data_IF_739989463800
#
_entry.id   IF_739989463800
#
_cell.length_a   1.000
_cell.length_b   1.000
_cell.length_c   1.000
_cell.angle_alpha   90.00
_cell.angle_beta   90.00
_cell.angle_gamma   90.00
#
_symmetry.space_group_name_H-M   'P 1'
#
loop_
_entity.id
_entity.type
_entity.pdbx_description
1 polymer ?
#
# COMPACT_ATOMS: atom_id res chain seq x y z
N UNK A 1 15.81 0.99 -27.53
CA UNK A 1 15.15 0.39 -26.98
C UNK A 1 13.72 -0.54 -27.77
N UNK A 2 14.26 -1.36 -27.95
CA UNK A 2 12.95 -2.38 -28.91
C UNK A 2 10.87 -1.52 -28.14
N UNK A 3 10.22 -1.67 -28.57
CA UNK A 3 8.71 -0.88 -28.28
C UNK A 3 8.49 -2.55 -27.92
N UNK A 4 8.55 -3.02 -26.59
CA UNK A 4 7.65 -4.01 -26.50
C UNK A 4 6.38 -4.48 -26.60
N UNK A 5 6.10 -5.04 -27.30
CA UNK A 5 4.28 -5.45 -27.82
C UNK A 5 3.62 -5.09 -26.46
N UNK A 6 2.39 -4.15 -25.71
CA UNK A 6 1.57 -4.37 -24.87
C UNK A 6 0.86 -5.36 -25.24
N UNK A 7 0.70 -6.15 -24.02
CA UNK A 7 -0.16 -7.43 -23.95
C UNK A 7 -1.51 -7.32 -24.23
N UNK A 8 -2.50 -8.18 -24.39
CA UNK A 8 -3.88 -7.99 -24.50
C UNK A 8 -4.36 -7.77 -23.14
N UNK A 9 -3.66 -8.70 -22.16
CA UNK A 9 -3.61 -8.67 -20.84
C UNK A 9 -3.28 -7.25 -19.88
N UNK A 10 -2.10 -6.89 -20.72
CA UNK A 10 -1.56 -5.64 -20.00
C UNK A 10 -2.59 -4.44 -20.54
N UNK A 11 -3.14 -4.52 -21.91
CA UNK A 11 -4.03 -3.31 -21.92
C UNK A 11 -5.62 -3.28 -20.97
N UNK A 12 -5.97 -4.65 -21.03
CA UNK A 12 -7.09 -5.44 -20.33
C UNK A 12 -7.00 -4.64 -18.50
N UNK A 13 -5.97 -4.79 -17.73
CA UNK A 13 -5.66 -4.16 -17.21
C UNK A 13 -5.29 -2.41 -16.59
N UNK A 14 -4.81 -2.29 -17.79
CA UNK A 14 -4.84 -0.97 -18.12
C UNK A 14 -6.45 -0.58 -17.82
N UNK A 15 -7.16 -0.88 -18.74
CA UNK A 15 -8.31 -0.40 -18.67
C UNK A 15 -9.03 -0.77 -17.50
N UNK A 16 -8.87 -1.69 -16.43
CA UNK A 16 -9.36 -1.55 -15.47
C UNK A 16 -8.93 -1.01 -14.55
N UNK A 17 -7.77 -0.73 -14.47
CA UNK A 17 -7.44 0.52 -13.37
C UNK A 17 -7.64 2.02 -13.92
N UNK A 18 -8.00 2.03 -15.04
CA UNK A 18 -8.45 3.62 -14.85
C UNK A 18 -9.85 3.89 -14.68
N UNK A 19 -10.68 2.44 -14.91
CA UNK A 19 -11.90 2.43 -14.26
C UNK A 19 -12.01 2.33 -12.86
N UNK A 20 -11.34 2.27 -11.98
CA UNK A 20 -10.72 2.08 -10.73
C UNK A 20 -10.91 3.47 -10.06
N UNK A 21 -9.88 4.54 -11.13
CA UNK A 21 -9.43 5.54 -10.53
C UNK A 21 -10.58 6.47 -11.22
N UNK A 22 -11.05 6.26 -12.17
CA UNK A 22 -12.59 7.02 -12.75
C UNK A 22 -13.50 7.20 -11.59
N UNK A 23 -13.59 5.89 -11.24
CA UNK A 23 -15.16 5.91 -10.19
C UNK A 23 -14.84 6.55 -8.38
N UNK A 24 -13.10 5.85 -8.24
CA UNK A 24 -12.69 6.94 -7.17
C UNK A 24 -12.61 8.62 -7.12
N UNK A 25 -12.60 8.87 -8.26
CA UNK A 25 -12.46 10.45 -8.77
C UNK A 25 -13.40 10.97 -8.52
N UNK A 26 -14.90 10.48 -9.37
CA UNK A 26 -16.01 10.50 -9.21
C UNK A 26 -16.50 10.73 -8.04
N UNK A 27 -16.90 9.71 -7.01
CA UNK A 27 -17.38 9.81 -5.80
C UNK A 27 -16.42 9.38 -4.83
N UNK A 28 -15.59 8.88 -4.75
CA UNK A 28 -14.61 8.45 -3.76
C UNK A 28 -14.56 7.17 -3.67
N UNK A 29 -15.67 6.01 -4.42
CA UNK A 29 -15.40 5.20 -3.94
C UNK A 29 -14.86 4.73 -6.03
N UNK A 30 -14.06 3.36 -5.61
CA UNK A 30 -12.95 3.08 -6.74
C UNK A 30 -14.01 1.41 -7.30
N UNK A 31 -14.94 1.40 -6.67
CA UNK A 31 -16.11 0.05 -7.17
C UNK A 31 -17.10 0.46 -8.32
N UNK A 32 -17.21 -0.58 -9.25
CA UNK A 32 -18.12 -0.32 -10.22
C UNK A 32 -18.50 -1.70 -11.04
N UNK A 33 -19.38 -1.57 -11.69
CA UNK A 33 -20.02 -2.67 -12.60
C UNK A 33 -18.87 -3.53 -13.16
N UNK A 34 -18.67 -4.79 -13.15
CA UNK A 34 -17.73 -5.27 -13.79
C UNK A 34 -16.41 -5.11 -13.69
N UNK A 35 -16.25 -4.70 -11.99
CA UNK A 35 -15.06 -5.32 -11.60
C UNK A 35 -14.75 -5.69 -10.36
N UNK A 36 -13.60 -6.42 -9.65
CA UNK A 36 -13.94 -7.00 -8.31
C UNK A 36 -13.53 -5.85 -7.41
N UNK A 37 -14.76 -6.11 -6.58
CA UNK A 37 -14.85 -5.54 -5.18
C UNK A 37 -13.13 -5.09 -4.83
N UNK A 38 -12.93 -3.46 -4.35
CA UNK A 38 -12.06 -3.04 -3.86
C UNK A 38 -12.66 -2.67 -2.49
N UNK A 39 -12.09 -3.54 -1.67
CA UNK A 39 -12.21 -3.17 -0.07
C UNK A 39 -11.97 -1.69 0.66
N UNK A 40 -12.75 -1.41 1.54
CA UNK A 40 -12.17 -0.05 2.14
C UNK A 40 -11.29 -0.55 3.13
N UNK A 41 -9.97 0.26 3.07
CA UNK A 41 -9.19 -0.17 4.40
C UNK A 41 -9.44 0.62 5.45
N UNK A 42 -9.11 -0.52 6.51
CA UNK A 42 -10.31 -0.40 7.72
C UNK A 42 -9.39 -1.14 8.65
N UNK A 43 -9.75 -1.28 9.91
CA UNK A 43 -9.03 -2.45 10.87
C UNK A 43 -8.56 -3.63 10.84
N UNK A 44 -9.36 -4.41 9.27
CA UNK A 44 -8.91 -5.79 8.64
C UNK A 44 -7.68 -5.45 8.21
N UNK A 45 -7.26 -5.03 7.17
CA UNK A 45 -6.45 -4.29 6.42
C UNK A 45 -6.69 -4.66 5.60
N UNK A 46 -7.95 -4.82 4.97
CA UNK A 46 -8.06 -5.11 3.40
C UNK A 46 -7.41 -4.83 2.39
N UNK A 47 -6.72 -5.13 1.45
CA UNK A 47 -6.49 -4.02 0.26
C UNK A 47 -6.71 -4.81 -1.17
N UNK A 48 -6.69 -4.48 -2.51
CA UNK A 48 -6.83 -4.85 -3.49
C UNK A 48 -5.15 -5.24 -4.06
N UNK A 49 -4.97 -6.53 -4.74
CA UNK A 49 -3.75 -7.06 -5.46
C UNK A 49 -3.85 -6.47 -7.10
N UNK A 50 -3.23 -5.39 -7.31
CA UNK A 50 -3.52 -5.32 -8.85
C UNK A 50 -2.77 -5.75 -9.32
N UNK A 51 -3.01 -7.35 -9.80
CA UNK A 51 -2.41 -8.13 -10.87
C UNK A 51 -3.11 -8.21 -12.20
N UNK A 52 -2.51 -8.98 -13.25
CA UNK A 52 -3.15 -9.44 -14.02
C UNK A 52 -4.90 -9.74 -13.67
N UNK A 53 -4.78 -10.99 -12.69
CA UNK A 53 -5.92 -11.18 -11.69
C UNK A 53 -5.74 -10.19 -10.94
N UNK A 54 -7.40 -9.88 -10.91
CA UNK A 54 -7.02 -8.98 -8.76
C UNK A 54 -8.10 -9.61 -8.14
N UNK A 55 -7.06 -9.48 -6.97
CA UNK A 55 -7.78 -10.52 -6.09
C UNK A 55 -7.60 -9.63 -4.37
N UNK A 56 -8.70 -9.68 -3.54
CA UNK A 56 -9.00 -9.70 -2.18
C UNK A 56 -7.54 -9.97 -1.54
N UNK A 57 -6.97 -9.08 -0.27
CA UNK A 57 -5.76 -10.12 0.46
C UNK A 57 -5.87 -8.77 1.67
N UNK A 58 -5.18 -9.01 2.96
CA UNK A 58 -5.41 -8.21 3.79
C UNK A 58 -3.75 -8.20 4.63
N UNK A 59 -3.48 -7.46 5.30
CA UNK A 59 -2.31 -7.08 6.17
C UNK A 59 -1.18 -6.97 5.32
N UNK A 60 -1.00 -6.01 4.37
CA UNK A 60 -0.11 -5.68 3.66
C UNK A 60 1.30 -6.02 3.73
N UNK A 61 2.03 -6.57 3.69
CA UNK A 61 3.59 -6.63 4.28
C UNK A 61 3.79 -6.44 5.70
N UNK A 62 2.81 -7.30 6.56
CA UNK A 62 2.21 -7.51 7.89
C UNK A 62 4.19 -7.09 8.70
N UNK A 63 4.29 -8.26 8.53
CA UNK A 63 6.27 -8.77 8.89
C UNK A 63 7.24 -7.53 8.96
N UNK A 64 6.89 -6.78 7.52
CA UNK A 64 8.08 -5.35 7.24
C UNK A 64 7.54 -4.70 7.89
N UNK A 65 6.26 -4.48 7.75
CA UNK A 65 6.01 -3.04 8.77
C UNK A 65 5.88 -3.30 10.51
N UNK A 66 5.89 -4.47 11.02
CA UNK A 66 6.28 -4.79 12.45
C UNK A 66 8.14 -4.74 12.58
N UNK A 67 8.76 -4.84 11.38
CA UNK A 67 10.10 -4.79 11.54
C UNK A 67 10.82 -3.47 11.72
N UNK A 68 10.15 -2.71 10.48
CA UNK A 68 10.57 -1.29 10.62
C UNK A 68 10.32 -0.18 11.79
N UNK A 69 8.87 -0.86 12.48
CA UNK A 69 8.29 -0.23 13.74
C UNK A 69 9.43 -0.46 14.86
N UNK A 70 9.59 -1.33 14.92
CA UNK A 70 10.55 -1.92 16.04
C UNK A 70 11.64 -1.30 15.85
N UNK A 71 12.21 -1.10 14.75
CA UNK A 71 13.53 -0.70 14.40
C UNK A 71 13.70 0.82 14.65
N UNK A 72 12.49 1.86 14.32
CA UNK A 72 12.70 2.75 14.51
C UNK A 72 12.42 3.47 16.00
N UNK A 73 11.35 2.91 16.60
CA UNK A 73 11.36 3.26 18.09
C UNK A 73 12.52 2.60 18.99
N UNK A 74 13.09 1.60 18.77
CA UNK A 74 14.58 1.27 19.47
C UNK A 74 15.47 2.67 18.81
N UNK A 75 15.26 2.98 17.59
CA UNK A 75 16.67 4.17 17.63
C UNK A 75 15.68 5.67 18.09
N UNK A 76 14.92 6.02 18.39
CA UNK A 76 14.28 6.84 18.77
C UNK A 76 14.52 6.91 20.55
N UNK A 77 14.21 5.67 20.65
CA UNK A 77 14.53 5.47 22.77
C UNK A 77 15.60 5.95 22.89
N UNK A 78 16.53 5.18 21.90
CA UNK A 78 18.04 5.53 22.27
C UNK A 78 18.76 6.82 21.86
N UNK A 79 18.11 7.63 20.89
CA UNK A 79 19.01 9.11 20.75
C UNK A 79 17.86 9.43 22.34
N UNK A 80 16.86 9.27 22.39
CA UNK A 80 16.52 9.96 23.93
C UNK A 80 17.24 9.79 25.18
N UNK A 81 17.36 8.78 25.20
CA UNK A 81 18.10 8.54 26.39
C UNK A 81 19.86 9.17 26.38
N UNK A 82 20.53 8.85 24.87
CA UNK A 82 21.84 9.74 24.97
C UNK A 82 21.85 11.14 25.11
N UNK A 83 20.48 11.93 24.70
CA UNK A 83 20.06 13.54 24.39
C UNK A 83 20.36 14.00 26.25
N UNK A 84 19.45 12.59 27.07
CA UNK A 84 19.13 12.88 28.74
C UNK A 84 20.66 12.33 29.07
N UNK A 85 21.88 11.51 28.71
CA UNK A 85 22.77 11.64 29.58
C UNK A 85 23.87 12.47 29.28
N UNK A 86 23.50 13.53 28.04
CA UNK A 86 24.43 14.32 27.77
C UNK A 86 23.73 15.55 28.72
N UNK A 87 22.60 15.90 28.88
CA UNK A 87 22.00 16.51 29.63
C UNK A 87 22.46 16.73 30.90
N UNK A 88 22.45 15.19 31.53
CA UNK A 88 22.71 15.32 32.87
C UNK A 88 24.82 15.29 33.12
N UNK A 89 25.39 14.93 32.54
CA UNK A 89 26.37 15.40 32.21
C UNK A 89 26.95 17.18 32.26
N UNK A 90 26.01 17.87 32.50
CA UNK A 90 26.55 19.41 32.01
C UNK A 90 25.73 19.65 33.18
#
# INVERSE_FOLDING_TARGET
>A
CLPGEVTEEEKNLSRTLMKYWANFARNGNPNGEGLVEWPSYNLNEEYLQINLQQKKDRKLKEKKVEFWKKLILEKTNNKNMQNKKFKLEL
#
